data_IF_152164488387
#
_entry.id   IF_152164488387
#
_cell.length_a   1.000
_cell.length_b   1.000
_cell.length_c   1.000
_cell.angle_alpha   90.00
_cell.angle_beta   90.00
_cell.angle_gamma   90.00
#
_symmetry.space_group_name_H-M   'P 1'
#
loop_
_entity.id
_entity.type
_entity.pdbx_description
1 polymer ?
#
# COMPACT_ATOMS: atom_id res chain seq x y z
N UNK A 1 48.62 25.54 -46.91
CA UNK A 1 48.10 26.46 -47.59
C UNK A 1 46.54 25.92 -47.98
N UNK A 2 45.58 26.97 -48.52
CA UNK A 2 44.33 26.64 -48.34
C UNK A 2 43.21 26.92 -47.36
N UNK A 3 42.66 27.35 -46.91
CA UNK A 3 41.91 28.76 -47.11
C UNK A 3 40.51 28.64 -48.01
N UNK A 4 39.13 28.89 -47.27
CA UNK A 4 37.99 29.70 -47.55
C UNK A 4 37.10 29.57 -46.23
N UNK A 5 36.69 30.75 -45.94
CA UNK A 5 35.91 31.65 -45.76
C UNK A 5 34.51 31.30 -46.15
N UNK A 6 34.19 31.85 -44.65
CA UNK A 6 32.28 31.92 -44.45
C UNK A 6 31.20 32.20 -45.59
N UNK A 7 30.27 31.44 -44.99
CA UNK A 7 28.76 32.58 -45.38
C UNK A 7 27.84 32.14 -44.96
N UNK A 8 27.26 33.29 -44.01
CA UNK A 8 26.06 33.25 -42.85
C UNK A 8 25.09 33.31 -44.23
N UNK A 9 23.69 32.74 -44.07
CA UNK A 9 22.19 32.73 -44.96
C UNK A 9 21.70 32.92 -43.52
N UNK A 10 21.13 34.04 -43.12
CA UNK A 10 19.66 34.37 -42.50
C UNK A 10 18.72 33.96 -43.81
N UNK A 11 17.89 33.10 -43.31
CA UNK A 11 16.37 33.11 -43.69
C UNK A 11 15.39 32.57 -42.74
N UNK A 12 14.80 33.15 -41.58
CA UNK A 12 14.15 33.86 -42.16
C UNK A 12 12.49 32.87 -42.31
N UNK A 13 11.71 32.75 -41.49
CA UNK A 13 10.47 31.80 -41.88
C UNK A 13 9.98 31.40 -40.60
N UNK A 14 8.74 31.73 -40.19
CA UNK A 14 7.97 31.54 -39.22
C UNK A 14 7.79 30.59 -38.44
N UNK A 15 7.86 30.43 -37.28
CA UNK A 15 7.17 29.93 -36.39
C UNK A 15 6.12 29.99 -35.65
N UNK A 16 5.23 30.05 -36.92
CA UNK A 16 3.39 30.06 -36.63
C UNK A 16 3.39 28.75 -34.96
N UNK A 17 3.31 29.48 -33.81
CA UNK A 17 3.02 28.77 -32.48
C UNK A 17 1.19 28.22 -32.71
N UNK A 18 1.34 27.76 -33.24
CA UNK A 18 -0.28 26.54 -33.36
C UNK A 18 -0.18 25.99 -31.66
N UNK A 19 -0.80 26.87 -31.02
CA UNK A 19 -1.51 26.79 -29.81
C UNK A 19 -2.82 25.98 -30.36
N UNK A 20 -2.96 24.54 -30.32
CA UNK A 20 -3.62 23.83 -30.19
C UNK A 20 -4.58 23.59 -28.62
N UNK A 21 -5.36 24.34 -28.22
CA UNK A 21 -5.55 24.07 -27.22
C UNK A 21 -6.75 23.37 -27.14
N UNK A 22 -5.85 21.65 -26.75
CA UNK A 22 -6.78 20.46 -26.62
C UNK A 22 -7.01 20.57 -24.92
N UNK A 23 -8.42 21.11 -24.91
CA UNK A 23 -8.63 20.76 -23.54
C UNK A 23 -8.82 19.27 -23.02
N UNK A 24 -7.65 18.60 -22.54
CA UNK A 24 -7.42 17.22 -22.27
C UNK A 24 -9.16 17.42 -20.76
N UNK A 25 -10.01 17.14 -21.07
CA UNK A 25 -10.90 17.02 -20.18
C UNK A 25 -10.24 15.70 -19.04
N UNK A 26 -9.84 16.22 -17.97
CA UNK A 26 -9.65 15.36 -16.79
C UNK A 26 -10.40 14.35 -16.41
N UNK A 27 -10.89 13.05 -16.64
CA UNK A 27 -12.22 12.25 -16.43
C UNK A 27 -12.79 12.11 -15.09
N UNK A 28 -13.33 12.72 -14.47
CA UNK A 28 -14.14 12.85 -13.43
C UNK A 28 -13.32 11.71 -12.70
N UNK A 29 -12.58 11.72 -11.51
CA UNK A 29 -11.58 10.53 -11.22
C UNK A 29 -13.05 10.42 -10.11
N UNK A 30 -13.02 8.78 -10.48
CA UNK A 30 -14.09 8.11 -9.12
C UNK A 30 -13.86 8.61 -7.64
N UNK A 31 -14.58 9.32 -7.16
CA UNK A 31 -14.90 9.85 -5.99
C UNK A 31 -14.33 8.58 -5.27
N UNK A 32 -13.14 8.90 -4.51
CA UNK A 32 -12.23 8.15 -4.11
C UNK A 32 -13.16 8.09 -2.59
N UNK A 33 -14.16 6.58 -2.83
CA UNK A 33 -14.89 6.70 -1.26
C UNK A 33 -13.92 6.52 -0.09
N UNK A 34 -13.91 7.28 0.80
CA UNK A 34 -12.83 7.44 2.02
C UNK A 34 -13.98 6.47 2.75
N UNK A 35 -13.60 5.04 2.48
CA UNK A 35 -14.11 4.28 3.90
C UNK A 35 -13.40 4.97 5.17
N UNK A 36 -14.43 5.47 6.02
CA UNK A 36 -14.03 5.68 7.05
C UNK A 36 -14.17 4.65 8.16
N UNK A 37 -13.38 3.60 8.40
CA UNK A 37 -13.86 2.64 9.18
C UNK A 37 -12.29 2.74 10.24
N UNK A 38 -12.67 3.28 11.71
CA UNK A 38 -11.60 2.72 12.52
C UNK A 38 -10.91 1.62 13.01
N UNK A 39 -11.16 0.65 12.37
CA UNK A 39 -10.46 -0.50 12.33
C UNK A 39 -8.99 -0.39 11.34
N UNK A 40 -9.64 -0.04 10.27
CA UNK A 40 -8.74 0.06 9.16
C UNK A 40 -7.99 1.46 8.91
N UNK A 41 -8.38 2.28 10.00
CA UNK A 41 -7.21 3.57 10.15
C UNK A 41 -6.19 3.43 11.31
N UNK A 42 -6.64 2.23 12.18
CA UNK A 42 -5.51 1.59 13.65
C UNK A 42 -4.81 1.30 12.68
N UNK A 43 -4.98 -0.44 11.36
CA UNK A 43 -4.02 -0.82 11.01
C UNK A 43 -3.03 -0.19 10.22
N UNK A 44 -4.04 1.27 9.74
CA UNK A 44 -3.09 2.01 8.61
C UNK A 44 -1.69 2.68 9.61
N UNK A 45 -2.09 2.66 10.96
CA UNK A 45 -1.42 3.80 11.30
C UNK A 45 -0.11 2.03 12.26
N UNK A 46 -0.58 1.20 12.31
CA UNK A 46 0.18 -0.09 12.49
C UNK A 46 1.34 -0.41 10.75
N UNK A 47 0.70 0.04 9.89
CA UNK A 47 1.72 0.27 8.38
C UNK A 47 3.08 0.85 8.80
N UNK A 48 2.95 1.88 9.27
CA UNK A 48 4.43 2.59 9.90
C UNK A 48 5.45 1.51 10.31
N UNK A 49 5.20 1.22 11.90
CA UNK A 49 5.66 0.37 12.65
C UNK A 49 6.36 -0.88 11.99
N UNK A 50 5.06 -1.41 11.33
CA UNK A 50 5.74 -2.49 10.34
C UNK A 50 6.95 -2.42 9.81
N UNK A 51 6.55 -1.36 8.53
CA UNK A 51 7.69 -0.79 7.54
C UNK A 51 9.21 -0.49 8.62
N UNK A 52 9.04 -0.41 9.52
CA UNK A 52 10.46 0.61 10.37
C UNK A 52 10.82 -0.89 11.21
N UNK A 53 10.29 -1.58 11.53
CA UNK A 53 10.52 -2.97 12.35
C UNK A 53 11.18 -3.55 10.98
N UNK A 54 10.66 -3.95 9.77
CA UNK A 54 11.49 -4.76 8.72
C UNK A 54 12.57 -3.95 8.19
N UNK A 55 12.69 -2.52 8.30
CA UNK A 55 13.81 -1.59 8.10
C UNK A 55 14.87 -1.73 8.91
N UNK A 56 15.01 -1.81 10.55
CA UNK A 56 15.51 -2.68 11.26
C UNK A 56 16.13 -3.74 11.32
N UNK A 57 15.39 -4.65 11.23
CA UNK A 57 15.26 -6.31 11.00
C UNK A 57 15.31 -7.01 9.72
N UNK A 58 14.82 -6.33 8.35
CA UNK A 58 15.18 -6.86 7.66
C UNK A 58 14.01 -8.31 7.63
N UNK A 59 13.17 -8.32 8.08
CA UNK A 59 12.37 -9.53 8.78
C UNK A 59 11.26 -8.74 8.64
N UNK A 60 10.20 -9.69 8.59
CA UNK A 60 8.73 -9.41 8.73
C UNK A 60 8.48 -9.72 10.37
N UNK A 61 7.56 -8.85 11.39
CA UNK A 61 7.44 -8.91 12.51
C UNK A 61 6.30 -10.24 12.58
N UNK A 62 7.26 -11.20 13.67
CA UNK A 62 6.44 -12.59 13.47
C UNK A 62 4.61 -12.63 14.41
N UNK A 63 4.96 -11.76 14.91
CA UNK A 63 3.47 -11.67 16.24
C UNK A 63 3.50 -9.98 16.51
N UNK A 64 2.22 -9.68 17.27
CA UNK A 64 2.61 -8.55 17.85
C UNK A 64 3.45 -8.23 19.57
N UNK A 65 3.49 -9.61 19.35
CA UNK A 65 4.61 -8.88 20.84
C UNK A 65 6.22 -8.75 20.52
N UNK A 66 6.19 -9.07 19.24
CA UNK A 66 7.93 -8.30 18.52
C UNK A 66 7.64 -6.99 18.48
N UNK A 67 6.53 -6.60 17.85
CA UNK A 67 6.11 -4.89 17.68
C UNK A 67 6.12 -4.63 18.53
N UNK A 68 5.87 -4.87 20.07
CA UNK A 68 5.50 -4.07 21.48
C UNK A 68 7.01 -3.81 22.04
N UNK A 69 7.72 -4.97 21.64
CA UNK A 69 9.23 -5.18 22.33
C UNK A 69 10.15 -4.26 21.66
N UNK A 70 9.51 -4.10 20.35
CA UNK A 70 10.36 -2.94 19.04
C UNK A 70 10.57 -1.75 19.59
N UNK A 71 9.24 -1.07 20.41
CA UNK A 71 8.31 0.24 19.88
C UNK A 71 7.91 0.86 21.66
N UNK A 72 7.52 -0.55 21.95
CA UNK A 72 6.82 0.00 23.71
C UNK A 72 5.89 0.76 23.61
N UNK A 73 5.28 2.15 24.22
CA UNK A 73 4.65 3.18 24.32
C UNK A 73 4.14 3.62 22.95
N UNK A 74 5.40 4.28 21.69
CA UNK A 74 5.08 4.40 20.22
C UNK A 74 4.06 3.59 19.61
N UNK A 75 4.36 2.15 20.01
CA UNK A 75 3.16 1.08 19.34
C UNK A 75 1.73 1.64 19.59
N UNK A 76 1.04 1.49 18.51
CA UNK A 76 -0.82 2.01 18.23
C UNK A 76 -1.20 1.10 18.83
N UNK A 77 -2.14 0.67 19.74
CA UNK A 77 -3.05 -0.67 20.36
C UNK A 77 -3.05 -1.55 19.61
N UNK A 78 -2.58 -2.66 19.50
CA UNK A 78 -2.52 -3.93 18.71
C UNK A 78 -4.32 -4.88 18.90
N UNK A 79 -4.81 -3.96 18.93
CA UNK A 79 -6.41 -4.70 19.59
C UNK A 79 -6.94 -3.61 18.20
N UNK A 80 -8.29 -4.63 18.06
CA UNK A 80 -9.66 -4.14 17.08
C UNK A 80 -10.51 -2.83 18.19
N UNK A 81 -10.65 -1.32 17.29
CA UNK A 81 -11.38 -1.05 18.36
C UNK A 81 -12.82 -1.17 18.29
N UNK A 82 -13.50 -2.42 17.07
CA UNK A 82 -14.75 -2.92 16.68
C UNK A 82 -14.54 -4.04 18.12
N UNK A 83 -14.10 -4.69 18.49
CA UNK A 83 -14.09 -5.80 19.77
C UNK A 83 -13.51 -5.64 20.45
N UNK A 84 -12.22 -4.93 20.39
CA UNK A 84 -11.58 -4.88 21.80
C UNK A 84 -10.31 -6.61 21.25
N UNK A 85 -10.27 -7.08 20.92
CA UNK A 85 -9.68 -8.39 20.62
C UNK A 85 -8.21 -8.19 19.62
N UNK A 86 -7.68 -9.04 20.39
CA UNK A 86 -6.23 -8.27 19.27
C UNK A 86 -6.38 -9.02 17.79
N UNK A 87 -5.27 -8.08 17.24
CA UNK A 87 -5.28 -8.39 16.00
C UNK A 87 -4.31 -9.67 15.67
N UNK A 88 -4.72 -10.60 14.81
CA UNK A 88 -4.96 -12.14 14.40
C UNK A 88 -2.93 -11.91 13.56
N UNK A 89 -2.09 -12.39 13.61
CA UNK A 89 -0.96 -12.50 12.70
C UNK A 89 -0.59 -13.98 12.52
N UNK A 90 -1.34 -14.31 11.39
CA UNK A 90 -0.78 -15.66 10.62
C UNK A 90 0.76 -15.83 10.42
N UNK A 91 0.87 -17.09 10.97
CA UNK A 91 2.73 -17.49 11.50
C UNK A 91 3.29 -17.36 9.60
N UNK A 92 4.45 -16.28 9.60
CA UNK A 92 4.83 -16.25 8.32
C UNK A 92 4.72 -15.66 7.42
N UNK A 93 3.56 -14.95 7.34
CA UNK A 93 2.54 -14.19 6.91
C UNK A 93 1.72 -15.32 5.16
N UNK A 94 0.54 -15.09 4.96
CA UNK A 94 0.42 -16.27 4.24
C UNK A 94 -0.33 -15.39 3.11
N UNK A 95 -0.61 -16.12 1.48
CA UNK A 95 -0.50 -16.18 0.43
C UNK A 95 -2.31 -15.79 0.65
N UNK A 96 -2.85 -14.37 0.00
CA UNK A 96 -4.06 -14.50 -0.11
C UNK A 96 -4.42 -14.40 -1.65
N UNK A 97 -5.43 -15.94 -2.39
CA UNK A 97 -5.55 -16.00 -3.49
C UNK A 97 -6.53 -14.85 -4.47
N UNK A 98 -5.27 -14.22 -5.34
CA UNK A 98 -5.65 -13.63 -6.59
C UNK A 98 -5.78 -12.07 -5.64
N UNK A 99 -4.89 -11.89 -4.89
CA UNK A 99 -4.35 -10.81 -4.20
C UNK A 99 -2.44 -10.74 -4.29
N UNK A 100 -2.04 -9.29 -4.72
CA UNK A 100 -0.52 -9.02 -4.99
C UNK A 100 -0.20 -9.41 -3.33
N UNK A 101 0.54 -9.64 -2.97
CA UNK A 101 1.09 -10.16 -1.52
C UNK A 101 1.10 -11.07 -0.23
N UNK A 102 1.47 -10.73 0.44
CA UNK A 102 1.17 -11.84 2.13
C UNK A 102 0.72 -11.06 3.39
N UNK A 103 -0.73 -11.52 3.57
CA UNK A 103 -1.09 -11.25 4.70
C UNK A 103 -0.43 -11.55 6.13
N UNK A 104 -0.15 -10.38 6.42
CA UNK A 104 0.70 -10.49 7.96
C UNK A 104 -0.12 -10.23 9.11
N UNK A 105 -1.17 -9.43 9.13
CA UNK A 105 -2.01 -9.45 10.23
C UNK A 105 -3.30 -9.06 9.54
N UNK A 106 -4.45 -9.30 10.46
CA UNK A 106 -5.68 -8.75 10.03
C UNK A 106 -6.40 -8.52 11.73
N UNK A 107 -7.92 -7.51 11.39
CA UNK A 107 -8.39 -7.27 12.24
C UNK A 107 -9.56 -8.92 12.50
N UNK A 108 -9.62 -10.16 13.36
CA UNK A 108 -10.84 -10.50 13.25
C UNK A 108 -12.36 -10.06 13.10
N UNK A 109 -12.49 -8.95 13.65
CA UNK A 109 -13.76 -8.32 14.16
C UNK A 109 -14.34 -7.97 12.47
N UNK A 110 -15.35 -8.61 11.80
CA UNK A 110 -15.85 -8.05 10.30
C UNK A 110 -16.47 -7.05 10.53
N UNK A 111 -16.39 -6.60 9.50
CA UNK A 111 -16.95 -5.45 8.88
C UNK A 111 -18.04 -5.17 7.76
N UNK A 112 -18.46 -4.49 7.87
CA UNK A 112 -19.94 -4.12 6.59
C UNK A 112 -19.03 -3.23 5.76
N UNK A 113 -18.56 -3.55 4.36
CA UNK A 113 -17.85 -2.48 3.07
C UNK A 113 -19.05 -2.88 2.15
N UNK A 114 -19.66 -1.91 1.63
CA UNK A 114 -20.40 -1.68 0.71
C UNK A 114 -21.03 -2.84 0.36
N UNK A 115 -21.83 -3.32 1.65
CA UNK A 115 -22.79 -4.41 1.89
C UNK A 115 -22.12 -5.92 1.86
N UNK A 116 -21.18 -5.50 1.84
CA UNK A 116 -20.23 -6.99 2.12
C UNK A 116 -19.79 -7.43 3.44
N UNK A 117 -19.44 -8.63 4.10
CA UNK A 117 -18.79 -9.02 5.31
C UNK A 117 -17.55 -8.98 5.38
N UNK A 118 -16.60 -8.28 5.94
CA UNK A 118 -15.03 -8.13 5.27
C UNK A 118 -14.58 -8.02 6.54
N UNK A 119 -13.44 -8.76 6.44
CA UNK A 119 -12.34 -8.38 7.73
C UNK A 119 -11.01 -7.35 7.14
N UNK A 120 -10.70 -6.72 7.71
CA UNK A 120 -9.57 -5.43 7.82
C UNK A 120 -8.43 -6.11 7.60
N UNK A 121 -6.85 -6.09 6.91
CA UNK A 121 -5.64 -6.78 7.05
C UNK A 121 -4.77 -6.13 6.21
N UNK A 122 -3.78 -6.10 6.82
CA UNK A 122 -2.18 -5.69 6.73
C UNK A 122 -1.69 -6.43 4.90
N UNK A 123 -1.45 -6.35 3.91
CA UNK A 123 -1.06 -7.07 3.34
C UNK A 123 0.27 -6.60 3.11
N UNK A 124 1.56 -7.11 2.71
CA UNK A 124 3.08 -6.94 2.59
C UNK A 124 3.58 -7.64 0.94
N UNK A 125 4.05 -6.76 0.75
CA UNK A 125 5.02 -6.98 -0.55
C UNK A 125 6.70 -6.66 -0.45
N UNK A 126 7.54 -7.49 -1.25
CA UNK A 126 8.91 -6.24 -2.03
C UNK A 126 8.95 -5.80 -2.53
N UNK A 127 9.20 -4.43 -2.78
CA UNK A 127 9.59 -3.87 -3.74
C UNK A 127 10.50 -4.25 -4.57
N UNK A 128 10.31 -4.72 -6.03
CA UNK A 128 11.35 -5.31 -6.87
C UNK A 128 12.69 -4.23 -6.65
N UNK A 129 14.06 -4.80 -6.81
CA UNK A 129 15.07 -4.13 -7.25
C UNK A 129 15.34 -3.15 -5.79
N UNK A 130 14.56 -2.89 -5.01
CA UNK A 130 15.05 -2.14 -3.81
C UNK A 130 14.68 -2.77 -2.12
N UNK A 131 14.46 -4.16 -2.38
CA UNK A 131 14.33 -4.69 -1.30
C UNK A 131 13.40 -3.87 -0.09
N UNK A 132 12.76 -2.90 -0.42
CA UNK A 132 11.41 -1.80 0.30
C UNK A 132 10.35 -2.88 0.67
N UNK A 133 9.68 -2.84 2.08
CA UNK A 133 8.61 -3.62 1.94
C UNK A 133 7.52 -2.19 1.59
N UNK A 134 6.33 -2.64 0.98
CA UNK A 134 5.26 -2.05 0.73
C UNK A 134 4.23 -2.79 1.85
N UNK A 135 3.17 -2.06 2.30
CA UNK A 135 2.35 -2.33 3.51
C UNK A 135 0.90 -1.98 3.01
N UNK A 136 0.07 -2.67 2.63
CA UNK A 136 -1.62 -1.93 1.94
C UNK A 136 -2.20 -2.44 3.07
N UNK A 137 -2.84 -1.61 3.29
CA UNK A 137 -4.67 -2.10 4.72
C UNK A 137 -5.46 -2.22 3.48
N UNK A 138 -6.10 -3.71 3.44
CA UNK A 138 -7.17 -3.88 2.24
C UNK A 138 -8.51 -4.37 3.30
N UNK A 139 -9.89 -4.51 2.33
CA UNK A 139 -10.82 -5.37 2.73
C UNK A 139 -10.35 -6.73 2.66
N UNK A 140 -10.83 -8.07 3.10
CA UNK A 140 -10.52 -9.49 3.09
C UNK A 140 -11.95 -10.09 3.01
N UNK A 141 -12.10 -10.96 2.12
CA UNK A 141 -13.58 -11.29 2.21
C UNK A 141 -13.14 -12.91 3.35
N UNK A 142 -14.03 -12.76 4.44
CA UNK A 142 -14.19 -14.41 5.48
C UNK A 142 -13.43 -15.20 4.94
N UNK A 143 -13.98 -15.87 3.86
CA UNK A 143 -13.87 -17.09 2.71
C UNK A 143 -12.13 -17.40 2.37
N UNK A 144 -11.95 -16.15 1.99
CA UNK A 144 -10.52 -15.63 1.54
C UNK A 144 -9.36 -15.72 2.76
N UNK A 145 -9.67 -15.18 3.71
CA UNK A 145 -8.68 -15.44 4.91
C UNK A 145 -8.73 -17.14 5.22
N UNK A 146 -10.20 -17.34 5.56
CA UNK A 146 -10.29 -18.80 5.82
C UNK A 146 -9.46 -19.98 5.00
N UNK A 147 -9.62 -19.88 3.96
CA UNK A 147 -8.90 -20.31 3.30
C UNK A 147 -7.38 -20.77 3.25
N UNK A 148 -7.09 -19.51 2.95
CA UNK A 148 -5.36 -19.06 3.08
C UNK A 148 -4.90 -19.71 4.28
N UNK A 149 -5.49 -19.72 5.41
CA UNK A 149 -5.18 -20.09 6.33
C UNK A 149 -5.24 -21.96 6.66
N UNK A 150 -5.97 -22.61 6.04
CA UNK A 150 -6.10 -23.94 5.64
C UNK A 150 -4.84 -24.60 4.87
N UNK A 151 -4.22 -23.60 4.09
CA UNK A 151 -3.40 -24.27 3.08
C UNK A 151 -1.77 -24.34 3.60
N UNK A 152 -1.63 -24.56 4.80
CA UNK A 152 -0.58 -25.22 5.61
C UNK A 152 -0.25 -26.71 5.62
#
# INVERSE_FOLDING_TARGET
MKGARRSLRRCGGAFACLLALGCVSVPPGTAHETIDDPAAERLHRLCEHVVLYYAAQQALPPDADALREAFGAALPPCTSPRSGEDYSFPPGAVAIAGRPGRLLLYDPAPAMIGGRRCLWGILVSESPGMHGLVTQVVPLGEREVAEALRVR
#
